data_IF_200198748582
#
_entry.id   IF_200198748582
#
_cell.length_a   1.000
_cell.length_b   1.000
_cell.length_c   1.000
_cell.angle_alpha   90.00
_cell.angle_beta   90.00
_cell.angle_gamma   90.00
#
_symmetry.space_group_name_H-M   'P 1'
#
loop_
_entity.id
_entity.type
_entity.pdbx_description
1 polymer ?
#
# COMPACT_ATOMS: atom_id res chain seq x y z
N UNK A 1 7.67 13.54 -20.25
CA UNK A 1 7.37 13.34 -18.65
C UNK A 1 8.14 12.54 -18.10
N UNK A 2 9.19 12.54 -17.04
CA UNK A 2 9.86 12.04 -16.22
C UNK A 2 9.84 11.02 -15.46
N UNK A 3 10.44 9.64 -15.57
CA UNK A 3 10.02 8.67 -14.45
C UNK A 3 11.08 9.16 -13.33
N UNK A 4 10.32 9.52 -12.02
CA UNK A 4 11.43 10.25 -10.77
C UNK A 4 11.66 8.66 -9.82
N UNK A 5 10.78 7.77 -9.81
CA UNK A 5 10.69 6.65 -8.88
C UNK A 5 10.36 5.19 -9.94
N UNK A 6 11.31 4.83 -10.01
CA UNK A 6 11.09 3.60 -10.94
C UNK A 6 11.38 2.01 -10.55
N UNK A 7 10.39 1.34 -10.85
CA UNK A 7 10.27 -0.74 -9.69
C UNK A 7 10.92 -1.63 -10.53
N UNK A 8 10.96 -2.54 -10.47
CA UNK A 8 11.39 -3.56 -11.02
C UNK A 8 10.64 -5.01 -10.17
N UNK A 9 9.56 -4.76 -11.09
CA UNK A 9 8.48 -5.99 -10.64
C UNK A 9 9.24 -7.36 -10.15
N UNK A 10 10.39 -7.65 -10.82
CA UNK A 10 11.05 -8.77 -10.46
C UNK A 10 11.97 -9.10 -9.06
N UNK A 11 11.63 -7.47 -8.45
CA UNK A 11 12.78 -7.44 -7.31
C UNK A 11 11.91 -7.44 -6.03
N UNK A 12 12.24 -7.72 -4.87
CA UNK A 12 11.47 -7.80 -3.53
C UNK A 12 11.72 -5.81 -3.27
N UNK A 13 10.97 -5.62 -2.23
CA UNK A 13 10.59 -4.23 -2.19
C UNK A 13 11.36 -3.64 -1.56
N UNK A 14 12.54 -4.53 -0.84
CA UNK A 14 13.64 -3.64 -0.18
C UNK A 14 15.19 -3.83 -0.78
N UNK A 15 14.73 -4.20 -1.86
CA UNK A 15 15.52 -4.13 -3.24
C UNK A 15 15.97 -3.32 -4.49
N UNK A 16 14.37 -2.44 -4.48
CA UNK A 16 13.98 -1.20 -5.23
C UNK A 16 14.73 0.50 -4.57
N UNK A 17 16.06 -0.32 -4.05
CA UNK A 17 16.80 1.07 -4.01
C UNK A 17 16.37 2.15 -2.86
N UNK A 18 15.48 1.79 -2.23
CA UNK A 18 14.99 2.31 -0.86
C UNK A 18 14.06 3.19 -1.33
N UNK A 19 13.50 3.00 -2.53
CA UNK A 19 12.26 4.36 -2.68
C UNK A 19 10.87 3.57 -2.12
N UNK A 20 11.15 2.79 -1.77
CA UNK A 20 9.91 1.66 -1.20
C UNK A 20 10.01 2.44 0.36
N UNK A 21 8.34 2.36 1.59
CA UNK A 21 8.36 2.20 2.57
C UNK A 21 6.80 1.70 2.82
N UNK A 22 6.70 1.22 3.66
CA UNK A 22 5.84 0.42 3.84
C UNK A 22 4.78 0.71 5.29
N UNK A 23 5.76 1.82 6.04
CA UNK A 23 4.71 2.10 7.40
C UNK A 23 4.87 4.06 6.86
N UNK A 24 3.92 4.43 8.05
CA UNK A 24 3.94 5.94 7.95
C UNK A 24 4.71 6.35 8.66
N UNK A 25 6.01 6.97 9.04
CA UNK A 25 6.55 8.05 9.92
C UNK A 25 6.50 9.24 9.61
N UNK A 26 7.11 10.11 10.31
CA UNK A 26 7.73 11.61 9.86
C UNK A 26 9.42 11.87 9.50
N UNK A 27 10.39 10.18 9.46
CA UNK A 27 11.42 10.84 9.67
C UNK A 27 12.03 9.65 9.01
N UNK A 28 10.86 9.47 7.37
CA UNK A 28 11.45 8.48 6.52
C UNK A 28 12.29 10.09 5.24
N UNK A 29 13.39 9.81 4.71
CA UNK A 29 13.71 10.66 3.81
C UNK A 29 12.70 10.67 2.79
N UNK A 30 13.07 11.80 1.95
CA UNK A 30 12.18 11.93 0.93
C UNK A 30 13.67 11.23 -0.26
N UNK A 31 12.64 10.78 -1.62
CA UNK A 31 13.57 9.64 -2.24
C UNK A 31 13.69 10.44 -3.94
N UNK A 32 13.02 11.75 -3.91
CA UNK A 32 13.43 12.51 -4.66
C UNK A 32 12.63 14.17 -4.13
N UNK A 33 13.18 15.01 -5.19
CA UNK A 33 12.31 16.85 -4.46
C UNK A 33 12.34 17.06 -6.27
N UNK A 34 11.03 18.05 -5.82
CA UNK A 34 10.45 18.29 -7.11
C UNK A 34 10.00 19.74 -6.57
N UNK A 35 9.87 20.77 -7.79
CA UNK A 35 9.20 22.16 -7.76
C UNK A 35 7.41 21.82 -7.72
N UNK A 36 7.13 22.98 -7.47
CA UNK A 36 5.55 23.16 -7.52
C UNK A 36 5.29 23.35 -9.24
N UNK A 37 4.38 22.49 -9.34
CA UNK A 37 3.72 22.28 -10.38
C UNK A 37 4.72 21.76 -11.89
N UNK A 38 5.83 20.67 -11.18
CA UNK A 38 6.67 19.89 -12.01
C UNK A 38 5.33 18.56 -12.17
N UNK A 39 5.47 18.05 -13.29
CA UNK A 39 4.60 16.62 -13.90
C UNK A 39 5.98 15.44 -13.82
N UNK A 40 5.46 14.06 -13.26
CA UNK A 40 6.16 13.32 -13.18
C UNK A 40 5.53 12.02 -13.28
N UNK A 41 6.52 11.14 -13.87
CA UNK A 41 5.82 9.37 -13.24
C UNK A 41 6.46 9.58 -12.23
N UNK A 42 5.81 8.10 -11.39
CA UNK A 42 6.29 7.18 -10.47
C UNK A 42 5.33 6.09 -10.71
N UNK A 43 6.39 5.21 -10.75
CA UNK A 43 6.01 2.94 -10.69
C UNK A 43 5.80 2.84 -8.99
N UNK A 44 5.11 1.76 -9.30
CA UNK A 44 4.81 1.67 -8.37
C UNK A 44 4.79 -0.15 -8.35
N UNK A 45 5.19 -0.93 -7.07
CA UNK A 45 4.47 -2.53 -6.88
C UNK A 45 3.30 -2.09 -7.05
N UNK A 46 2.80 -3.74 -6.95
CA UNK A 46 1.47 -4.01 -5.81
C UNK A 46 1.47 -4.14 -4.73
N UNK A 47 0.41 -3.61 -4.21
CA UNK A 47 0.10 -3.71 -2.32
C UNK A 47 0.90 -4.56 -1.58
N UNK A 48 0.95 -6.11 -2.17
CA UNK A 48 1.88 -7.33 -1.90
C UNK A 48 3.31 -7.46 -2.06
N UNK A 49 3.63 -6.70 -2.88
CA UNK A 49 5.08 -6.35 -3.24
C UNK A 49 5.53 -7.98 -3.96
N UNK A 50 4.13 -8.72 -4.98
CA UNK A 50 4.36 -9.54 -5.75
C UNK A 50 4.08 -11.05 -5.09
N UNK A 51 3.52 -10.91 -3.63
CA UNK A 51 2.94 -12.23 -3.02
C UNK A 51 2.35 -12.82 -3.85
N UNK A 52 1.03 -12.58 -4.34
CA UNK A 52 0.12 -12.93 -5.30
C UNK A 52 0.55 -13.41 -6.09
N UNK A 53 0.32 -14.62 -7.02
CA UNK A 53 0.80 -15.14 -8.48
C UNK A 53 -0.27 -15.22 -9.56
N UNK A 54 0.17 -15.08 -10.75
CA UNK A 54 -1.16 -15.40 -11.63
C UNK A 54 -1.37 -17.18 -11.72
N UNK A 55 -1.88 -17.53 -11.12
CA UNK A 55 -2.43 -18.66 -11.41
C UNK A 55 -3.61 -19.82 -10.66
N UNK A 56 -4.23 -20.81 -10.60
CA UNK A 56 -5.26 -21.15 -10.17
C UNK A 56 -5.51 -21.70 -8.54
N UNK A 57 -4.94 -20.70 -7.84
CA UNK A 57 -5.16 -21.25 -6.34
C UNK A 57 -4.87 -20.13 -5.84
N UNK A 58 -6.01 -20.19 -4.34
CA UNK A 58 -6.23 -18.99 -3.72
C UNK A 58 -4.97 -19.32 -2.41
N UNK A 59 -3.58 -20.44 -2.54
CA UNK A 59 -3.23 -20.75 -1.29
C UNK A 59 -2.12 -19.07 -1.09
N UNK A 60 -1.58 -18.62 -1.96
CA UNK A 60 -0.76 -17.37 -2.14
C UNK A 60 -1.82 -16.10 -1.52
N UNK A 61 -3.08 -16.16 -1.58
CA UNK A 61 -4.17 -15.07 -0.46
C UNK A 61 -4.22 -15.93 0.92
N UNK A 62 -4.27 -16.74 0.87
CA UNK A 62 -4.65 -17.24 2.40
C UNK A 62 -3.10 -16.95 3.19
N UNK A 63 -2.19 -17.39 2.81
CA UNK A 63 -0.75 -17.68 3.07
C UNK A 63 0.00 -16.46 2.93
N UNK A 64 -0.47 -14.86 2.39
CA UNK A 64 0.10 -13.64 2.07
C UNK A 64 0.15 -12.62 3.60
N UNK A 65 1.09 -12.57 3.71
CA UNK A 65 1.74 -12.20 4.77
C UNK A 65 1.49 -10.83 5.05
N UNK A 66 0.13 -10.21 5.81
CA UNK A 66 -0.58 -8.97 5.72
C UNK A 66 0.43 -7.75 6.48
N UNK A 67 1.48 -8.28 7.28
CA UNK A 67 2.22 -7.40 8.31
C UNK A 67 3.45 -6.46 6.94
N UNK A 68 3.43 -7.11 5.80
CA UNK A 68 4.00 -6.24 4.51
C UNK A 68 3.72 -5.32 3.99
N UNK A 69 1.77 -5.28 4.13
CA UNK A 69 1.27 -4.28 2.77
C UNK A 69 1.29 -2.94 4.23
N UNK A 70 1.56 -1.59 2.99
CA UNK A 70 1.11 -1.00 1.56
C UNK A 70 2.72 -1.33 0.94
N UNK A 71 3.17 -1.77 0.13
CA UNK A 71 4.70 -0.97 -0.22
C UNK A 71 4.20 0.14 -1.25
N UNK A 72 5.06 1.28 -0.57
CA UNK A 72 4.91 2.74 -1.36
C UNK A 72 5.79 3.49 -1.93
N UNK A 73 5.67 3.83 -3.30
CA UNK A 73 6.79 4.57 -3.87
C UNK A 73 7.03 6.17 -3.40
N UNK A 74 7.82 6.58 -2.86
CA UNK A 74 8.08 7.64 -2.53
C UNK A 74 8.50 7.47 -0.86
N UNK A 75 9.06 8.81 0.17
CA UNK A 75 7.90 9.93 -0.17
C UNK A 75 8.38 11.08 -1.19
N UNK A 76 7.97 11.59 -2.09
CA UNK A 76 8.63 12.82 -2.64
C UNK A 76 8.38 14.08 -2.07
N UNK A 77 9.29 14.60 -2.11
CA UNK A 77 9.32 16.21 -1.36
C UNK A 77 9.26 17.03 -2.48
N UNK A 78 8.02 18.43 -1.51
CA UNK A 78 8.26 19.39 -2.59
C UNK A 78 8.86 20.45 -2.38
N UNK A 79 9.86 21.18 -2.72
CA UNK A 79 10.29 22.74 -2.56
C UNK A 79 9.17 23.63 -1.96
N UNK A 80 9.38 23.94 -0.83
CA UNK A 80 8.98 25.00 -0.12
C UNK A 80 7.29 24.63 0.73
N UNK A 81 7.03 23.51 0.61
CA UNK A 81 5.88 22.81 1.05
C UNK A 81 6.36 22.76 2.58
N UNK A 82 5.29 23.32 3.37
CA UNK A 82 5.39 23.52 5.03
C UNK A 82 4.24 22.84 5.71
N UNK A 83 4.13 22.87 6.70
CA UNK A 83 2.86 21.92 7.71
C UNK A 83 2.14 23.25 7.93
N UNK A 84 0.64 23.00 7.24
CA UNK A 84 -0.33 23.55 7.32
C UNK A 84 -1.23 23.59 5.83
N UNK A 85 -0.10 23.89 4.29
CA UNK A 85 -0.26 24.18 3.44
C UNK A 85 -1.41 22.55 2.42
N UNK A 86 -2.37 23.03 1.42
CA UNK A 86 -2.65 21.82 1.02
C UNK A 86 -1.71 21.42 -0.54
N UNK A 87 -1.53 20.38 -0.25
CA UNK A 87 -0.66 19.54 -1.84
C UNK A 87 -2.31 19.00 -2.77
N UNK A 88 -1.82 20.21 -4.19
CA UNK A 88 -2.68 19.79 -5.49
C UNK A 88 -1.84 19.09 -5.54
N UNK A 89 -2.35 17.70 -6.05
CA UNK A 89 -1.99 16.46 -7.00
C UNK A 89 -3.03 16.57 -8.14
N UNK A 90 -2.25 16.82 -9.21
CA UNK A 90 -3.70 16.51 -10.27
C UNK A 90 -3.19 15.30 -10.93
N UNK A 91 -4.02 13.92 -11.20
CA UNK A 91 -3.75 12.70 -11.24
C UNK A 91 -4.01 12.68 -12.85
N UNK A 92 -2.71 13.03 -13.65
CA UNK A 92 -3.08 13.29 -15.27
C UNK A 92 -3.50 11.62 -16.38
N UNK A 93 -2.69 10.88 -15.30
CA UNK A 93 -2.82 9.00 -15.82
C UNK A 93 -2.58 8.30 -15.01
N UNK A 94 -3.66 7.10 -15.31
CA UNK A 94 -2.90 5.91 -14.39
C UNK A 94 -2.91 4.63 -15.49
N UNK A 95 -1.90 3.59 -15.35
CA UNK A 95 -2.06 2.39 -15.68
C UNK A 95 -1.26 1.57 -15.49
N UNK A 96 -1.05 0.37 -16.22
CA UNK A 96 -0.10 -0.73 -15.79
C UNK A 96 0.86 -0.62 -16.17
N UNK A 97 1.95 -1.37 -15.61
CA UNK A 97 3.41 -1.68 -16.65
C UNK A 97 3.45 -2.65 -17.52
N UNK A 98 3.69 -2.38 -18.35
CA UNK A 98 3.79 -3.51 -19.68
C UNK A 98 4.10 -4.45 -19.17
N UNK A 99 5.27 -5.09 -18.30
CA UNK A 99 5.42 -6.44 -18.05
C UNK A 99 4.51 -6.88 -17.20
N UNK A 100 3.78 -6.03 -16.54
CA UNK A 100 2.59 -6.80 -15.20
C UNK A 100 1.19 -6.40 -16.01
N UNK A 101 0.81 -6.80 -17.46
CA UNK A 101 -0.46 -6.24 -17.80
C UNK A 101 -2.13 -7.43 -17.46
N UNK A 102 -1.79 -8.20 -15.68
CA UNK A 102 -2.83 -7.95 -15.13
C UNK A 102 -2.82 -8.09 -13.58
N UNK A 103 -3.90 -8.26 -12.99
CA UNK A 103 -3.86 -8.26 -11.44
C UNK A 103 -4.56 -9.12 -10.68
N UNK A 104 -5.47 -8.66 -9.50
CA UNK A 104 -6.09 -9.89 -8.83
C UNK A 104 -6.97 -9.42 -8.19
N UNK A 105 -8.16 -10.25 -7.76
CA UNK A 105 -9.20 -9.75 -6.33
C UNK A 105 -8.85 -11.07 -5.52
N UNK A 106 -8.66 -10.59 -4.14
CA UNK A 106 -9.27 -11.46 -2.80
C UNK A 106 -10.28 -11.62 -2.40
N UNK A 107 -10.64 -12.79 -1.69
CA UNK A 107 -11.28 -12.76 -0.14
C UNK A 107 -9.98 -13.15 0.72
N UNK A 108 -9.81 -12.59 1.76
CA UNK A 108 -8.85 -13.29 2.34
C UNK A 108 -9.84 -14.60 3.28
N UNK A 109 -8.74 -15.20 3.81
CA UNK A 109 -9.81 -16.12 5.10
C UNK A 109 -9.68 -15.16 6.27
N UNK A 110 -10.25 -16.26 7.16
CA UNK A 110 -11.17 -15.31 8.25
C UNK A 110 -10.19 -15.16 9.69
N UNK A 111 -8.87 -16.24 9.23
CA UNK A 111 -8.31 -16.21 9.95
C UNK A 111 -6.53 -15.25 9.45
N UNK A 112 -6.78 -14.68 8.37
CA UNK A 112 -5.56 -14.12 7.52
C UNK A 112 -5.84 -12.51 7.00
N UNK A 113 -7.12 -11.68 7.56
CA UNK A 113 -7.41 -10.57 7.57
C UNK A 113 -9.03 -10.11 7.09
N UNK A 114 -9.51 -11.71 6.91
CA UNK A 114 -10.81 -11.63 6.84
C UNK A 114 -11.53 -10.28 5.58
N UNK A 115 -12.81 -10.24 5.66
CA UNK A 115 -13.47 -9.24 4.74
C UNK A 115 -15.08 -8.73 5.48
N UNK A 116 -15.69 -7.95 4.43
CA UNK A 116 -16.97 -7.57 4.66
C UNK A 116 -17.74 -8.40 4.54
N UNK A 117 -17.58 -9.60 3.81
CA UNK A 117 -18.76 -10.65 4.26
C UNK A 117 -18.31 -11.95 4.61
N UNK A 118 -17.15 -11.80 5.70
CA UNK A 118 -16.01 -12.89 6.09
C UNK A 118 -17.36 -14.25 6.67
N UNK A 119 -17.96 -13.93 7.09
CA UNK A 119 -19.01 -15.09 7.79
C UNK A 119 -19.80 -16.39 7.15
N UNK A 120 -20.07 -15.31 5.73
CA UNK A 120 -20.45 -16.41 4.44
C UNK A 120 -19.75 -16.83 3.62
N UNK A 121 -18.20 -15.51 3.30
CA UNK A 121 -17.01 -16.67 3.00
C UNK A 121 -16.15 -16.46 3.60
N UNK A 122 -15.65 -17.86 4.46
CA UNK A 122 -14.46 -17.51 5.07
C UNK A 122 -13.24 -18.01 5.04
N UNK A 123 -13.18 -18.70 3.78
CA UNK A 123 -11.88 -19.24 3.19
C UNK A 123 -11.35 -18.27 2.00
N UNK A 124 -10.39 -18.38 2.09
CA UNK A 124 -9.14 -17.50 1.16
C UNK A 124 -9.70 -17.85 -0.89
N UNK A 125 -9.59 -16.80 -1.39
CA UNK A 125 -10.73 -17.14 -2.67
C UNK A 125 -9.33 -15.95 -3.93
N UNK A 126 -9.38 -16.33 -4.77
CA UNK A 126 -8.47 -15.77 -6.03
C UNK A 126 -9.47 -15.50 -7.13
N UNK A 127 -9.11 -14.37 -7.63
CA UNK A 127 -10.09 -14.06 -9.26
C UNK A 127 -8.65 -13.19 -9.36
N UNK A 128 -7.88 -13.63 -10.85
CA UNK A 128 -6.83 -13.32 -11.73
C UNK A 128 -7.73 -12.48 -12.87
N UNK A 129 -7.17 -11.14 -13.11
CA UNK A 129 -7.69 -10.32 -14.20
C UNK A 129 -6.59 -10.29 -14.98
N UNK A 130 -6.87 -10.34 -16.61
CA UNK A 130 -6.25 -9.82 -17.73
C UNK A 130 -6.43 -8.35 -18.26
N UNK A 131 -5.32 -7.59 -18.29
CA UNK A 131 -5.78 -6.36 -18.85
C UNK A 131 -5.66 -6.19 -20.53
N UNK A 132 -6.52 -5.65 -21.24
CA UNK A 132 -6.86 -5.47 -22.75
C UNK A 132 -6.68 -4.09 -23.11
N UNK A 133 -5.82 -2.92 -22.70
CA UNK A 133 -5.99 -1.47 -22.67
C UNK A 133 -6.62 -1.40 -21.80
N UNK A 134 -7.47 -0.51 -21.76
CA UNK A 134 -8.66 -0.27 -20.75
C UNK A 134 -9.62 -0.92 -19.71
N UNK A 135 -9.78 -2.54 -20.86
CA UNK A 135 -10.72 -3.25 -20.33
C UNK A 135 -10.30 -4.71 -19.44
N UNK A 136 -10.66 -5.11 -18.41
CA UNK A 136 -10.24 -6.04 -17.34
C UNK A 136 -11.74 -7.62 -17.83
N UNK A 137 -10.65 -8.63 -17.86
CA UNK A 137 -11.76 -9.36 -17.72
C UNK A 137 -10.95 -10.80 -16.76
N UNK A 138 -11.98 -11.46 -16.45
CA UNK A 138 -10.94 -13.06 -16.06
C UNK A 138 -11.50 -14.12 -16.33
N UNK A 139 -10.08 -15.53 -16.36
CA UNK A 139 -11.02 -16.59 -16.81
C UNK A 139 -11.72 -17.42 -15.58
N UNK A 140 -11.98 -16.76 -14.39
CA UNK A 140 -12.41 -17.03 -13.22
C UNK A 140 -13.80 -16.79 -13.37
N UNK A 141 -14.44 -16.05 -13.82
CA UNK A 141 -15.41 -15.17 -14.35
C UNK A 141 -15.55 -14.89 -15.44
N UNK A 142 -16.57 -16.00 -16.25
CA UNK A 142 -16.51 -15.80 -17.83
C UNK A 142 -18.14 -15.18 -18.10
N UNK A 143 -17.51 -14.53 -19.48
CA UNK A 143 -19.04 -13.62 -19.65
C UNK A 143 -19.05 -12.39 -19.05
N UNK A 144 -17.78 -11.83 -18.41
CA UNK A 144 -17.66 -10.56 -17.61
C UNK A 144 -16.26 -9.72 -18.18
N UNK A 145 -16.57 -8.83 -18.78
CA UNK A 145 -15.52 -7.77 -19.20
C UNK A 145 -16.31 -5.98 -19.16
N UNK A 146 -15.45 -5.44 -18.54
CA UNK A 146 -15.59 -3.80 -18.70
C UNK A 146 -14.23 -3.13 -18.57
N UNK A 147 -14.73 -2.06 -18.77
CA UNK A 147 -13.55 -0.78 -18.77
C UNK A 147 -12.81 -0.63 -17.02
N UNK A 148 -11.89 -0.25 -16.93
CA UNK A 148 -11.16 -0.22 -15.99
C UNK A 148 -11.17 1.18 -15.40
N UNK A 149 -12.02 1.53 -13.97
CA UNK A 149 -11.93 3.17 -13.66
C UNK A 149 -10.84 2.95 -12.49
N UNK A 150 -8.93 2.97 -13.05
CA UNK A 150 -7.69 2.94 -12.92
C UNK A 150 -8.19 4.39 -11.67
N UNK A 151 -7.85 3.72 -10.91
CA UNK A 151 -7.18 5.00 -9.42
C UNK A 151 -6.25 4.55 -8.36
N UNK A 152 -5.51 5.02 -7.72
CA UNK A 152 -4.59 4.75 -6.54
C UNK A 152 -5.44 4.56 -5.30
N UNK A 153 -5.84 3.23 -4.88
CA UNK A 153 -6.56 3.30 -3.60
C UNK A 153 -5.65 3.92 -2.43
N UNK A 154 -4.34 3.97 -2.40
CA UNK A 154 -3.71 4.39 -1.87
C UNK A 154 -2.55 5.65 -2.08
N UNK A 155 -2.79 7.34 -1.54
CA UNK A 155 -2.07 8.40 -1.48
C UNK A 155 -2.41 9.43 -0.15
N UNK A 156 -0.98 9.87 -0.11
CA UNK A 156 -1.58 10.40 0.84
C UNK A 156 0.59 11.37 1.82
N UNK A 157 0.21 12.20 2.31
CA UNK A 157 1.61 13.01 2.95
C UNK A 157 2.11 12.24 3.91
N UNK A 158 3.22 12.20 4.31
CA UNK A 158 4.32 11.98 5.86
C UNK A 158 3.01 12.52 6.71
N UNK A 159 2.63 12.03 8.20
CA UNK A 159 2.18 12.70 9.16
C UNK A 159 3.29 13.48 9.87
N UNK A 160 3.08 14.37 10.91
CA UNK A 160 4.01 15.04 11.91
C UNK A 160 4.05 13.78 12.99
N UNK A 161 4.65 14.38 14.02
CA UNK A 161 5.45 13.26 15.44
C UNK A 161 3.93 13.01 16.00
N UNK A 162 3.22 14.07 16.18
CA UNK A 162 1.98 13.94 17.29
C UNK A 162 1.00 13.64 16.64
N UNK A 163 0.49 13.87 15.24
CA UNK A 163 -0.58 12.99 14.23
C UNK A 163 -0.18 11.00 14.51
N UNK A 164 0.98 10.87 14.08
CA UNK A 164 1.71 9.66 14.14
C UNK A 164 1.53 8.89 15.72
N UNK A 165 1.61 9.75 16.82
CA UNK A 165 1.39 9.61 17.88
C UNK A 165 -0.25 8.89 18.59
N UNK A 166 -1.06 10.19 18.32
CA UNK A 166 -2.49 10.03 18.01
C UNK A 166 -2.51 9.02 17.40
N UNK A 167 -2.54 8.60 16.20
CA UNK A 167 -2.63 7.28 15.54
C UNK A 167 -2.80 6.08 16.47
N UNK A 168 -1.32 5.99 16.90
CA UNK A 168 -1.04 4.81 17.56
C UNK A 168 -1.58 4.66 19.05
N UNK A 169 -1.87 5.87 19.62
CA UNK A 169 -2.95 5.80 21.26
C UNK A 169 -4.27 5.15 20.94
N UNK A 170 -5.05 5.65 19.83
CA UNK A 170 -6.20 5.23 19.75
C UNK A 170 -6.20 3.92 19.09
N UNK A 171 -5.95 3.31 18.07
CA UNK A 171 -5.44 2.00 17.71
C UNK A 171 -5.25 1.28 18.57
N UNK A 172 -4.20 1.37 19.53
CA UNK A 172 -3.79 0.24 20.63
C UNK A 172 -4.91 0.71 21.20
N UNK A 173 -5.69 1.47 22.00
CA UNK A 173 -6.84 1.47 22.63
C UNK A 173 -7.86 1.16 22.30
N UNK A 174 -8.10 0.97 20.97
CA UNK A 174 -9.51 -0.13 19.86
C UNK A 174 -8.79 -1.46 20.46
N UNK A 175 -7.84 -1.73 20.17
CA UNK A 175 -7.37 -3.24 19.98
C UNK A 175 -6.82 -3.95 21.58
N UNK A 176 -7.00 -3.10 22.06
CA UNK A 176 -7.16 -3.33 23.95
C UNK A 176 -8.39 -3.84 24.48
N UNK A 177 -9.68 -3.40 23.59
CA UNK A 177 -10.73 -3.54 24.14
C UNK A 177 -11.49 -4.84 24.07
N UNK A 178 -10.75 -5.63 22.75
CA UNK A 178 -10.69 -7.20 22.36
C UNK A 178 -9.08 -7.71 21.15
N UNK A 179 -8.65 -7.93 22.59
CA UNK A 179 -7.13 -8.27 21.70
C UNK A 179 -6.88 -10.13 21.02
N UNK A 180 -7.71 -10.47 21.26
CA UNK A 180 -7.50 -12.00 20.85
C UNK A 180 -8.72 -11.65 19.72
N UNK A 181 -9.46 -10.93 19.27
CA UNK A 181 -10.27 -10.89 18.26
C UNK A 181 -9.55 -11.51 17.05
N UNK A 182 -10.23 -12.54 16.08
CA UNK A 182 -9.91 -12.78 14.51
C UNK A 182 -11.33 -12.46 13.97
N UNK A 183 -10.58 -11.58 12.67
CA UNK A 183 -9.96 -11.10 12.69
C UNK A 183 -9.38 -9.75 13.56
N UNK A 184 -8.59 -9.08 13.46
CA UNK A 184 -8.12 -7.95 14.39
C UNK A 184 -8.48 -7.00 14.50
N UNK A 185 -9.00 -6.15 15.20
CA UNK A 185 -9.87 -4.69 15.35
C UNK A 185 -8.67 -3.35 14.29
N UNK A 186 -7.67 -3.37 14.79
CA UNK A 186 -6.69 -2.42 13.92
C UNK A 186 -4.94 -3.39 13.11
N UNK A 187 -4.54 -2.91 12.86
CA UNK A 187 -3.18 -3.23 12.56
C UNK A 187 -2.07 -2.59 13.14
N UNK A 188 -1.71 -2.98 14.28
CA UNK A 188 -0.94 -1.73 15.65
C UNK A 188 0.95 -1.75 14.73
N UNK A 189 1.73 -1.08 14.86
CA UNK A 189 3.10 -0.79 14.59
C UNK A 189 3.67 -2.12 14.73
N UNK A 190 4.51 -2.55 13.51
CA UNK A 190 5.14 -3.84 13.51
C UNK A 190 6.21 -4.02 12.65
N UNK A 191 7.57 -4.14 13.78
CA UNK A 191 8.59 -3.50 13.49
C UNK A 191 9.53 -4.88 12.33
N UNK A 192 8.69 -6.12 12.33
CA UNK A 192 9.55 -7.63 11.74
C UNK A 192 9.31 -7.30 10.14
N UNK A 193 8.82 -7.05 9.65
CA UNK A 193 8.51 -5.88 8.29
C UNK A 193 8.17 -5.13 7.77
N UNK A 194 8.72 -3.83 8.88
CA UNK A 194 8.96 -2.51 8.08
C UNK A 194 9.71 -2.72 7.01
N UNK A 195 9.22 -1.49 5.72
CA UNK A 195 10.33 -0.95 5.35
C UNK A 195 10.32 0.17 4.98
N UNK A 196 11.67 0.69 5.89
CA UNK A 196 11.76 2.21 6.10
C UNK A 196 11.99 3.46 5.04
N UNK A 197 12.51 2.94 3.88
CA UNK A 197 13.53 3.72 2.77
C UNK A 197 14.39 3.64 2.91
N UNK A 198 14.97 4.85 2.71
CA UNK A 198 15.90 4.87 3.06
C UNK A 198 16.84 5.24 4.45
N UNK A 199 16.05 5.31 5.57
CA UNK A 199 16.51 5.42 6.92
C UNK A 199 18.08 4.70 6.94
N UNK A 200 18.90 5.20 7.91
CA UNK A 200 20.23 4.46 8.28
C UNK A 200 19.50 3.25 9.33
N UNK A 201 20.52 2.03 9.39
CA UNK A 201 19.47 0.96 9.79
C UNK A 201 19.50 1.16 11.62
N UNK A 202 20.08 1.96 12.25
CA UNK A 202 19.88 2.26 13.53
C UNK A 202 18.32 2.72 13.61
N UNK A 203 18.80 4.02 12.85
CA UNK A 203 17.53 5.01 12.92
C UNK A 203 15.89 4.34 12.32
N UNK A 204 15.98 2.92 11.11
CA UNK A 204 15.06 2.84 10.67
C UNK A 204 14.77 1.39 11.97
N UNK A 205 15.66 0.63 12.65
CA UNK A 205 15.14 0.24 13.64
C UNK A 205 14.41 0.49 15.26
N UNK A 206 14.63 2.38 15.26
CA UNK A 206 13.96 3.00 16.04
C UNK A 206 12.36 3.47 15.78
N UNK A 207 12.39 3.87 14.43
CA UNK A 207 11.40 4.09 14.01
C UNK A 207 10.33 3.28 13.69
N UNK A 208 10.64 1.98 13.50
CA UNK A 208 9.89 0.92 12.85
C UNK A 208 9.13 0.22 13.79
N UNK A 209 9.48 0.51 15.22
CA UNK A 209 8.66 0.37 16.38
C UNK A 209 7.58 1.09 16.57
N UNK A 210 7.57 1.95 16.07
CA UNK A 210 6.24 3.14 16.37
C UNK A 210 5.82 3.62 14.55
N UNK A 211 6.25 3.37 13.66
CA UNK A 211 5.93 3.49 12.08
C UNK A 211 4.32 3.05 12.41
N UNK A 212 3.02 3.87 11.83
CA UNK A 212 1.91 3.25 11.61
C UNK A 212 2.02 2.67 10.72
N UNK A 213 0.89 1.49 10.64
CA UNK A 213 0.34 0.95 9.42
C UNK A 213 -0.19 1.60 8.24
N UNK A 214 -0.50 1.17 7.16
CA UNK A 214 -0.84 1.79 5.87
C UNK A 214 -1.94 1.54 5.88
N UNK A 215 -2.72 0.39 6.32
CA UNK A 215 -4.14 -0.28 5.97
C UNK A 215 -4.97 0.82 6.46
N UNK A 216 -5.49 1.55 7.43
CA UNK A 216 -6.58 2.36 7.47
C UNK A 216 -6.64 3.60 6.83
N UNK A 217 -7.74 4.31 6.25
CA UNK A 217 -7.44 5.45 5.80
C UNK A 217 -7.59 6.80 7.53
N UNK A 218 -6.82 8.12 6.97
CA UNK A 218 -6.50 8.40 8.09
C UNK A 218 -6.74 10.06 7.84
N UNK A 219 -6.67 10.94 8.53
CA UNK A 219 -7.05 12.76 8.60
C UNK A 219 -5.89 12.91 7.38
N UNK A 220 -5.14 12.62 7.15
CA UNK A 220 -4.03 12.85 6.04
C UNK A 220 -4.84 11.93 4.96
N UNK A 221 -5.68 11.43 4.11
CA UNK A 221 -5.98 10.52 3.23
C UNK A 221 -5.21 8.88 3.48
N UNK A 222 -4.14 8.36 2.87
CA UNK A 222 -3.79 7.75 2.92
C UNK A 222 -4.59 6.56 2.13
N UNK A 223 -4.79 5.24 2.95
CA UNK A 223 -5.41 4.50 2.20
C UNK A 223 -7.40 4.50 2.23
N UNK A 224 -7.64 5.18 0.86
CA UNK A 224 -9.21 5.81 1.39
C UNK A 224 -9.81 4.58 0.59
N UNK A 225 -8.94 4.11 -1.21
CA UNK A 225 -9.76 3.26 -1.40
C UNK A 225 -11.40 3.73 -1.84
N UNK A 226 -11.34 5.29 -2.66
CA UNK A 226 -12.14 5.84 -3.15
C UNK A 226 -12.46 5.91 -4.69
#
# INVERSE_FOLDING_TARGET
MDTIIKIDVKKPASEQNGVIHNRWHPEIPMVAMVKPGDEFRVECLDWTGGQIKNDETANDVRDVDLTQVHYLSGPIGVEGAEPGDLMVVDILDVGVLKDSEWGFTGIFAKENGGGFLVNQYPDARKACWDFHGIYASSRHIPGVEFAGIMHPGLIGCLPSKELLAEWNKRESGLVATDPERVPPLAALPYAGTAVMGRMKPDAAAAAAKEGARTVPPREHGGNCDI
#
